data_IF_387294160499
#
_entry.id   IF_387294160499
#
_cell.length_a   1.000
_cell.length_b   1.000
_cell.length_c   1.000
_cell.angle_alpha   90.00
_cell.angle_beta   90.00
_cell.angle_gamma   90.00
#
_symmetry.space_group_name_H-M   'P 1'
#
loop_
_entity.id
_entity.type
_entity.pdbx_description
1 polymer ?
#
# COMPACT_ATOMS: atom_id res chain seq x y z
N UNK A 1 -35.78 -0.24 10.80
CA UNK A 1 -34.76 -1.38 10.99
C UNK A 1 -34.27 -1.79 10.23
N UNK A 2 -33.28 -0.81 8.79
CA UNK A 2 -32.37 -1.43 8.10
C UNK A 2 -31.16 -0.15 7.81
N UNK A 3 -31.53 0.63 8.54
CA UNK A 3 -30.33 2.04 7.79
C UNK A 3 -29.24 1.86 9.15
N UNK A 4 -28.95 1.06 9.96
CA UNK A 4 -27.94 1.45 11.26
C UNK A 4 -27.20 0.35 10.61
N UNK A 5 -26.88 -0.17 9.65
CA UNK A 5 -26.05 -1.14 8.92
C UNK A 5 -25.32 -0.15 8.02
N UNK A 6 -25.92 0.38 6.93
CA UNK A 6 -25.33 0.83 6.34
C UNK A 6 -24.52 2.19 6.93
N UNK A 7 -24.46 2.93 8.42
CA UNK A 7 -23.25 3.69 9.12
C UNK A 7 -22.40 2.97 9.25
N UNK A 8 -22.01 1.93 9.07
CA UNK A 8 -20.68 0.55 9.61
C UNK A 8 -19.72 0.69 8.55
N UNK A 9 -20.59 0.72 7.34
CA UNK A 9 -19.77 0.56 5.98
C UNK A 9 -19.87 1.59 4.99
N UNK A 10 -20.92 2.72 5.61
CA UNK A 10 -20.23 4.32 5.24
C UNK A 10 -19.88 5.18 6.59
N UNK A 11 -19.79 4.35 7.23
CA UNK A 11 -18.78 5.34 9.11
C UNK A 11 -17.63 5.97 8.59
N UNK A 12 -17.11 5.60 6.97
CA UNK A 12 -16.04 6.46 6.94
C UNK A 12 -15.77 7.74 6.35
N UNK A 13 -17.19 7.99 6.79
CA UNK A 13 -17.04 9.73 6.53
C UNK A 13 -16.90 10.48 7.84
N UNK A 14 -15.50 10.05 8.21
CA UNK A 14 -14.50 10.65 8.92
C UNK A 14 -13.26 11.53 7.87
N UNK A 15 -13.34 12.26 8.09
CA UNK A 15 -11.77 12.80 7.19
C UNK A 15 -10.18 12.19 6.78
N UNK A 16 -10.47 11.36 8.13
CA UNK A 16 -9.32 10.41 8.75
C UNK A 16 -9.57 9.28 7.92
N UNK A 17 -10.67 8.88 7.42
CA UNK A 17 -10.47 7.16 6.50
C UNK A 17 -10.53 7.27 5.19
N UNK A 18 -10.97 8.17 4.64
CA UNK A 18 -10.91 8.83 3.30
C UNK A 18 -9.44 8.88 2.80
N UNK A 19 -8.79 9.77 3.97
CA UNK A 19 -7.31 10.10 3.45
C UNK A 19 -6.35 9.02 3.93
N UNK A 20 -6.69 7.62 4.56
CA UNK A 20 -6.54 6.92 4.71
C UNK A 20 -6.21 6.09 3.46
N UNK A 21 -7.99 5.65 3.26
CA UNK A 21 -7.57 4.91 1.73
C UNK A 21 -6.99 5.19 0.98
N UNK A 22 -6.73 6.77 0.57
CA UNK A 22 -6.22 7.24 -0.84
C UNK A 22 -4.31 7.01 -0.48
N UNK A 23 -3.90 7.27 0.91
CA UNK A 23 -2.78 7.08 1.28
C UNK A 23 -2.13 5.55 1.09
N UNK A 24 -3.29 4.25 1.68
CA UNK A 24 -3.42 2.82 1.18
C UNK A 24 -3.00 3.01 -0.21
N UNK A 25 -3.94 3.38 -1.21
CA UNK A 25 -4.28 3.46 -2.59
C UNK A 25 -2.86 3.52 -2.85
N UNK A 26 -2.57 4.95 -2.52
CA UNK A 26 -0.83 5.35 -3.21
C UNK A 26 0.00 4.38 -3.18
N UNK A 27 0.33 3.87 -1.93
CA UNK A 27 0.99 2.62 -1.12
C UNK A 27 1.05 1.60 -1.72
N UNK A 28 -0.05 0.81 -2.14
CA UNK A 28 -0.16 0.17 -3.17
C UNK A 28 0.56 0.14 -4.69
N UNK A 29 0.09 1.13 -4.87
CA UNK A 29 0.77 1.82 -6.59
C UNK A 29 2.18 1.92 -6.64
N UNK A 30 2.68 2.23 -5.60
CA UNK A 30 4.35 2.50 -5.84
C UNK A 30 4.83 1.28 -5.22
N UNK A 31 4.09 0.60 -4.39
CA UNK A 31 5.10 -1.07 -3.93
C UNK A 31 4.60 -2.05 -5.65
N UNK A 32 3.51 -1.96 -6.29
CA UNK A 32 3.77 -2.17 -7.09
C UNK A 32 4.65 -1.92 -8.42
N UNK A 33 4.81 -0.58 -8.56
CA UNK A 33 6.05 -0.06 -9.33
C UNK A 33 7.33 -0.11 -9.05
N UNK A 34 7.42 -0.58 -7.69
CA UNK A 34 8.80 -0.74 -7.21
C UNK A 34 9.16 -2.42 -7.62
N UNK A 35 8.30 -3.17 -7.38
CA UNK A 35 8.31 -4.70 -8.09
C UNK A 35 8.51 -4.81 -9.38
N UNK A 36 7.45 -4.38 -10.19
CA UNK A 36 7.94 -4.10 -11.81
C UNK A 36 9.59 -3.54 -11.57
N UNK A 37 10.09 -2.42 -11.33
CA UNK A 37 11.41 -2.12 -11.92
C UNK A 37 12.39 -2.80 -10.98
N UNK A 38 12.03 -3.55 -9.69
CA UNK A 38 13.02 -4.47 -9.44
C UNK A 38 13.14 -5.95 -10.46
N UNK A 39 12.25 -5.59 -11.16
CA UNK A 39 11.86 -7.23 -12.43
C UNK A 39 13.15 -7.10 -13.39
N UNK A 40 13.30 -5.69 -13.60
CA UNK A 40 14.17 -5.16 -14.69
C UNK A 40 15.76 -5.36 -14.41
N UNK A 41 16.62 -6.66 -14.85
CA UNK A 41 17.69 -7.06 -14.36
C UNK A 41 19.01 -5.75 -14.67
N UNK A 42 18.96 -5.52 -15.25
CA UNK A 42 19.60 -3.40 -15.42
C UNK A 42 19.32 -2.77 -14.15
N UNK A 43 18.73 -2.76 -13.43
CA UNK A 43 18.26 -1.96 -12.46
C UNK A 43 18.51 -2.66 -11.11
N UNK A 44 18.38 -4.27 -11.39
CA UNK A 44 18.78 -5.14 -10.27
C UNK A 44 20.11 -5.41 -10.09
N UNK A 45 20.84 -5.22 -11.14
CA UNK A 45 22.36 -5.30 -11.04
C UNK A 45 22.67 -3.78 -10.48
N UNK A 46 22.58 -2.97 -10.23
CA UNK A 46 23.06 -1.52 -9.82
C UNK A 46 22.27 -1.26 -8.49
N UNK A 47 21.12 -1.64 -8.54
CA UNK A 47 20.52 -1.27 -7.29
C UNK A 47 19.78 -2.18 -6.10
N UNK A 48 20.20 -3.38 -6.36
CA UNK A 48 19.53 -4.69 -5.77
C UNK A 48 19.47 -4.56 -4.56
N UNK A 49 20.94 -3.82 -3.66
CA UNK A 49 20.49 -4.23 -2.00
C UNK A 49 19.42 -2.86 -2.03
N UNK A 50 19.31 -1.85 -2.73
CA UNK A 50 17.90 -0.66 -2.46
C UNK A 50 16.83 -1.42 -2.98
N UNK A 51 16.68 -2.41 -4.07
CA UNK A 51 15.52 -3.43 -4.09
C UNK A 51 15.30 -4.31 -3.24
N UNK A 52 15.97 -4.89 -1.85
CA UNK A 52 15.79 -5.78 -1.03
C UNK A 52 15.40 -4.98 0.05
N UNK A 53 16.03 -3.78 0.41
CA UNK A 53 15.69 -2.84 1.39
C UNK A 53 13.69 -2.47 1.13
N UNK A 54 13.78 -2.02 0.24
CA UNK A 54 12.50 -1.69 -0.24
C UNK A 54 11.24 -2.60 -0.23
N UNK A 55 11.65 -3.74 -0.70
CA UNK A 55 10.78 -5.14 -0.66
C UNK A 55 10.50 -5.31 0.61
N UNK A 56 11.76 -5.52 1.65
CA UNK A 56 11.21 -6.23 3.24
C UNK A 56 10.57 -4.63 3.65
N UNK A 57 10.93 -3.36 3.32
CA UNK A 57 9.74 -1.99 3.74
C UNK A 57 8.76 -2.54 3.34
N UNK A 58 8.04 -2.35 1.88
CA UNK A 58 6.66 -2.92 1.69
C UNK A 58 6.52 -3.82 2.23
N UNK A 59 7.12 -4.85 2.74
CA UNK A 59 6.20 -6.21 3.36
C UNK A 59 6.34 -6.29 4.71
N UNK A 60 6.85 -5.50 5.31
CA UNK A 60 6.48 -5.17 6.90
C UNK A 60 5.62 -3.64 6.88
N UNK A 61 5.35 -3.40 6.04
CA UNK A 61 4.06 -2.18 5.57
C UNK A 61 2.81 -2.52 5.47
N UNK A 62 2.58 -3.76 4.92
CA UNK A 62 1.41 -4.30 4.10
C UNK A 62 1.32 -5.48 5.24
N UNK A 63 2.17 -5.89 5.89
CA UNK A 63 1.79 -6.66 7.66
C UNK A 63 1.36 -6.17 8.96
N UNK A 64 1.77 -4.80 8.84
CA UNK A 64 1.44 -3.79 9.53
C UNK A 64 -0.39 -3.32 9.72
N UNK A 65 -0.36 -3.16 7.97
CA UNK A 65 -1.86 -2.98 7.89
C UNK A 65 -3.40 -4.19 7.80
N UNK A 66 -2.06 -5.35 7.04
CA UNK A 66 -3.25 -6.37 7.05
C UNK A 66 -3.30 -6.84 8.64
#
# INVERSE_FOLDING_TARGET
>A
MREKINRIIFGHDTHGGKLFDIILLWVIFVSVVIVIAESVPLLHTKFGDFFFYAEWTITILFTLEY
#
